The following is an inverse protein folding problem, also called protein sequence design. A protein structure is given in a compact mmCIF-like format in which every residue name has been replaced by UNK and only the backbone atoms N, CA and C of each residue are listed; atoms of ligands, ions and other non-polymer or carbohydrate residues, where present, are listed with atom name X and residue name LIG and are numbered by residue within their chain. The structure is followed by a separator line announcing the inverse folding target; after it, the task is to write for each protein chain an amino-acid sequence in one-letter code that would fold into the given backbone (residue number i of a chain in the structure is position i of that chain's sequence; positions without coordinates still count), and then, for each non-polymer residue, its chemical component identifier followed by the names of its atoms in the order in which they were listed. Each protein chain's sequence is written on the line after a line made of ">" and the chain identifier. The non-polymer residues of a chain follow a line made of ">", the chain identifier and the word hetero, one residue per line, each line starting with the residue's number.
data_IF_492637206547
#
_entry.id   IF_492637206547
#
_cell.length_a   1.000
_cell.length_b   1.000
_cell.length_c   1.000
_cell.angle_alpha   90.00
_cell.angle_beta   90.00
_cell.angle_gamma   90.00
#
_symmetry.space_group_name_H-M   'P 1'
#
loop_
_entity.id
_entity.type
_entity.pdbx_description
1 polymer ?
#
# COMPACT_ATOMS: atom_id res chain seq x y z
N UNK A 1 -25.82 6.18 60.76
CA UNK A 1 -24.45 6.20 60.97
C UNK A 1 -24.74 6.21 58.87
N UNK A 2 -23.60 6.58 58.55
CA UNK A 2 -23.86 6.31 56.93
C UNK A 2 -23.12 5.61 56.38
N UNK A 3 -23.96 4.73 55.31
CA UNK A 3 -23.00 3.43 55.17
C UNK A 3 -22.30 4.37 53.64
N UNK A 4 -21.28 3.62 53.32
CA UNK A 4 -20.35 3.84 52.13
C UNK A 4 -20.37 3.14 51.20
N UNK A 5 -21.10 2.91 50.34
CA UNK A 5 -21.13 1.62 49.12
C UNK A 5 -19.74 2.37 48.06
N UNK A 6 -18.91 1.25 47.40
CA UNK A 6 -17.82 0.92 46.88
C UNK A 6 -18.22 0.36 45.45
N UNK A 7 -17.69 0.94 44.99
CA UNK A 7 -17.65 0.51 43.11
C UNK A 7 -16.45 0.21 42.88
N UNK A 8 -16.11 -1.35 42.87
CA UNK A 8 -14.84 -1.69 41.94
C UNK A 8 -15.07 -1.53 40.42
N UNK A 9 -14.24 -0.49 39.76
CA UNK A 9 -13.85 -0.19 38.34
C UNK A 9 -12.96 -1.31 38.51
N UNK A 10 -12.98 -1.87 37.37
CA UNK A 10 -12.32 -3.22 36.73
C UNK A 10 -11.80 -2.25 35.28
N UNK A 11 -10.51 -1.52 35.93
CA UNK A 11 -10.16 -1.47 34.24
C UNK A 11 -8.73 -2.63 34.11
N UNK A 12 -9.94 -2.85 32.76
CA UNK A 12 -9.24 -3.57 32.30
C UNK A 12 -8.03 -3.38 30.71
N UNK A 13 -6.98 -3.44 31.13
CA UNK A 13 -5.81 -2.85 30.83
C UNK A 13 -6.37 -4.04 29.03
N UNK A 14 -6.75 -3.12 28.47
CA UNK A 14 -6.61 -3.54 26.96
C UNK A 14 -5.32 -3.30 26.11
N UNK A 15 -4.53 -4.86 26.59
CA UNK A 15 -3.21 -4.70 25.74
C UNK A 15 -3.43 -4.48 24.32
N UNK A 16 -2.87 -3.34 23.67
CA UNK A 16 -2.90 -3.51 22.70
C UNK A 16 -1.75 -4.56 22.24
N UNK A 17 -1.96 -6.02 21.36
CA UNK A 17 -1.07 -6.65 21.09
C UNK A 17 -1.35 -5.84 19.13
N UNK A 18 -0.27 -5.46 19.02
CA UNK A 18 0.52 -5.56 17.44
C UNK A 18 0.09 -6.16 16.53
N UNK A 19 -1.44 -6.71 16.06
CA UNK A 19 -1.43 -7.55 15.03
C UNK A 19 -0.49 -7.12 13.75
N UNK A 20 0.10 -7.88 13.19
CA UNK A 20 0.06 -7.34 11.57
C UNK A 20 -0.93 -6.78 10.98
N UNK A 21 -0.81 -5.70 10.73
CA UNK A 21 -1.80 -5.24 9.78
C UNK A 21 -1.56 -5.64 8.28
N UNK A 22 -2.84 -6.17 7.74
CA UNK A 22 -2.81 -6.08 6.62
C UNK A 22 -4.12 -6.07 5.57
N UNK A 23 -4.67 -6.04 4.38
CA UNK A 23 -5.72 -5.91 4.01
C UNK A 23 -6.83 -6.90 4.64
N UNK A 24 -7.95 -6.75 5.37
CA UNK A 24 -8.86 -7.65 5.57
C UNK A 24 -10.75 -7.58 5.08
N UNK A 25 -10.19 -8.55 4.35
CA UNK A 25 -11.71 -9.05 3.61
C UNK A 25 -12.80 -10.12 4.53
N UNK A 26 -12.99 -9.17 5.14
CA UNK A 26 -14.46 -9.73 5.42
C UNK A 26 -15.80 -10.06 5.30
N UNK A 27 -16.01 -9.23 4.06
CA UNK A 27 -17.45 -10.28 3.37
C UNK A 27 -17.29 -10.61 1.95
N UNK A 28 -17.76 -12.00 1.62
CA UNK A 28 -17.46 -12.11 0.47
C UNK A 28 -18.09 -11.30 -0.58
N UNK A 29 -17.94 -11.45 -1.51
CA UNK A 29 -18.35 -10.82 -3.04
C UNK A 29 -19.39 -9.12 -2.66
N UNK A 30 -17.93 -8.45 -1.98
CA UNK A 30 -18.25 -7.08 -1.76
C UNK A 30 -17.05 -6.50 -2.22
N UNK A 31 -16.86 -5.78 -2.94
CA UNK A 31 -15.81 -5.18 -3.53
C UNK A 31 -14.85 -4.53 -2.60
N UNK A 32 -13.68 -4.74 -2.05
CA UNK A 32 -12.54 -3.60 -1.33
C UNK A 32 -11.86 -2.97 -2.03
N UNK A 33 -11.87 -1.03 -2.25
CA UNK A 33 -11.42 -0.17 -3.15
C UNK A 33 -10.34 0.15 -2.11
N UNK A 34 -9.08 0.10 -2.28
CA UNK A 34 -7.96 1.08 -2.30
C UNK A 34 -8.19 2.08 -3.06
N UNK A 35 -8.19 2.91 -2.89
CA UNK A 35 -8.39 4.18 -3.74
C UNK A 35 -7.72 5.83 -2.78
N UNK A 36 -6.54 5.32 -2.11
CA UNK A 36 -5.71 6.14 -1.28
C UNK A 36 -6.35 7.54 -1.00
N UNK A 37 -7.91 7.58 -0.72
CA UNK A 37 -8.74 8.74 -0.93
C UNK A 37 -8.64 10.09 0.48
N UNK A 38 -8.97 8.21 1.30
CA UNK A 38 -9.52 8.45 2.79
C UNK A 38 -8.64 6.88 3.30
N UNK A 39 -8.68 7.00 4.71
CA UNK A 39 -8.36 5.94 5.67
C UNK A 39 -8.92 4.70 4.86
N UNK A 40 -8.30 3.87 4.93
CA UNK A 40 -8.48 2.04 5.09
C UNK A 40 -7.91 1.35 5.44
N UNK A 41 -8.80 0.93 6.93
CA UNK A 41 -8.37 0.39 8.22
C UNK A 41 -6.61 -0.84 7.38
N UNK A 42 -6.12 -0.57 8.21
CA UNK A 42 -4.80 -1.87 8.38
C UNK A 42 -4.09 -1.53 6.32
N UNK A 43 -4.21 -0.40 5.79
CA UNK A 43 -3.55 -0.02 4.57
C UNK A 43 -3.18 0.89 4.60
N UNK A 44 -3.64 2.14 4.96
CA UNK A 44 -3.25 3.39 5.02
C UNK A 44 -4.36 4.18 6.35
N UNK A 45 -3.42 5.22 6.25
CA UNK A 45 -3.79 6.42 7.07
C UNK A 45 -4.54 8.02 6.49
N UNK A 46 -5.45 8.18 6.91
CA UNK A 46 -6.00 9.38 5.87
C UNK A 46 -5.39 9.37 4.36
N UNK A 47 -5.79 10.40 3.45
CA UNK A 47 -5.62 10.69 2.03
C UNK A 47 -4.24 10.56 1.84
N UNK A 48 -3.75 9.70 1.16
CA UNK A 48 -2.06 9.18 0.67
C UNK A 48 -1.47 10.50 0.16
N UNK A 49 -0.23 11.10 0.74
CA UNK A 49 0.21 12.25 0.71
C UNK A 49 1.82 12.18 -0.30
N UNK A 50 2.46 10.83 -0.20
CA UNK A 50 3.85 10.52 -0.69
C UNK A 50 5.04 10.84 0.71
N UNK A 51 4.25 10.66 1.81
CA UNK A 51 4.64 10.84 2.90
C UNK A 51 5.87 9.56 3.65
N UNK A 52 5.63 8.59 2.65
CA UNK A 52 6.25 7.71 2.97
C UNK A 52 5.31 6.39 3.74
N UNK A 53 6.16 5.36 4.34
CA UNK A 53 5.61 4.24 4.65
C UNK A 53 5.75 3.78 6.11
N UNK A 54 4.86 3.08 7.05
CA UNK A 54 5.55 2.87 8.33
C UNK A 54 4.75 1.83 9.00
N UNK A 55 4.94 1.06 10.00
CA UNK A 55 3.82 0.09 11.20
C UNK A 55 2.06 0.50 11.33
N UNK A 56 2.59 1.83 11.65
CA UNK A 56 1.40 2.48 12.94
C UNK A 56 1.75 3.95 11.56
N UNK A 57 0.76 3.98 11.18
CA UNK A 57 1.12 5.15 9.80
C UNK A 57 0.02 6.61 10.38
N UNK A 58 1.28 7.59 10.45
CA UNK A 58 0.57 8.91 10.49
C UNK A 58 -0.39 9.36 9.23
N UNK A 59 -1.21 10.15 9.29
CA UNK A 59 -2.13 10.63 8.55
C UNK A 59 -0.87 11.45 6.90
N UNK A 60 -1.54 10.66 5.77
CA UNK A 60 -0.42 10.76 4.63
C UNK A 60 0.39 9.81 4.47
N UNK A 61 0.08 8.43 5.17
CA UNK A 61 1.44 7.70 5.11
C UNK A 61 0.00 6.33 4.87
N UNK A 62 1.22 5.06 4.41
CA UNK A 62 0.72 3.85 4.06
C UNK A 62 1.32 2.87 5.04
N UNK A 63 0.68 1.80 5.56
CA UNK A 63 0.75 0.84 6.41
C UNK A 63 1.73 0.02 5.71
N UNK A 64 3.24 0.01 6.46
CA UNK A 64 4.29 -0.77 5.63
C UNK A 64 3.50 -3.03 6.07
N UNK A 65 3.23 -2.83 7.33
CA UNK A 65 2.62 -4.34 7.34
C UNK A 65 1.81 -4.98 6.36
N UNK A 66 1.08 -4.16 5.55
CA UNK A 66 0.26 -4.15 4.47
C UNK A 66 0.83 -3.76 3.10
N UNK A 67 2.11 -3.21 2.89
CA UNK A 67 2.71 -2.75 1.92
C UNK A 67 4.37 -2.98 1.91
N UNK A 68 4.87 -4.03 0.86
CA UNK A 68 6.05 -3.72 0.52
C UNK A 68 6.38 -2.98 -0.69
N UNK A 69 7.62 -2.26 -0.81
CA UNK A 69 7.96 -1.69 -2.07
C UNK A 69 9.28 -2.40 -2.34
N UNK A 70 9.90 -2.89 -3.25
CA UNK A 70 11.44 -3.56 -3.76
C UNK A 70 11.75 -1.98 -4.95
N UNK A 71 13.17 -2.59 -5.18
CA UNK A 71 13.55 -1.79 -6.40
C UNK A 71 13.72 -0.17 -6.41
N UNK A 72 13.85 0.77 -5.49
CA UNK A 72 13.97 2.11 -5.36
C UNK A 72 15.06 1.87 -4.81
N UNK A 73 15.88 3.29 -5.14
CA UNK A 73 17.50 3.58 -4.59
C UNK A 73 17.94 4.39 -3.81
N UNK A 74 17.26 3.73 -2.52
CA UNK A 74 17.22 4.31 -0.80
C UNK A 74 18.06 3.68 -0.44
N UNK A 75 19.05 4.13 0.79
CA UNK A 75 20.16 3.36 0.84
C UNK A 75 20.19 1.87 1.15
N UNK A 76 18.85 1.45 1.39
CA UNK A 76 18.20 0.11 1.75
C UNK A 76 17.75 -0.64 0.71
N UNK A 77 17.51 0.14 -0.45
CA UNK A 77 17.12 -0.84 -1.90
C UNK A 77 15.76 -1.34 -1.76
N UNK A 78 15.04 -1.67 -0.25
CA UNK A 78 13.87 -2.06 0.05
C UNK A 78 12.83 -1.65 0.96
N UNK A 79 11.87 -1.72 1.19
CA UNK A 79 10.76 -1.47 2.26
C UNK A 79 10.10 -3.09 2.34
N UNK A 80 10.82 -3.40 3.44
CA UNK A 80 10.07 -5.19 3.36
C UNK A 80 8.65 -5.07 4.43
N UNK A 81 7.82 -5.76 4.77
CA UNK A 81 6.62 -5.36 5.61
C UNK A 81 7.33 -4.87 7.41
N UNK A 82 6.44 -3.85 7.54
CA UNK A 82 6.74 -3.86 8.96
C UNK A 82 8.07 -2.70 9.11
N UNK A 83 8.69 -2.26 7.79
CA UNK A 83 9.92 -1.23 7.80
C UNK A 83 9.28 0.11 8.14
N UNK A 84 10.30 0.81 8.51
CA UNK A 84 9.41 2.27 8.63
C UNK A 84 10.58 3.45 7.67
N UNK A 85 9.50 4.19 6.41
CA UNK A 85 10.56 4.47 5.59
C UNK A 85 9.55 5.85 5.28
N UNK A 86 10.39 6.74 5.86
CA UNK A 86 9.90 8.37 5.95
C UNK A 86 10.56 9.35 4.82
N UNK A 87 11.04 9.10 3.86
CA UNK A 87 12.38 9.46 3.24
C UNK A 87 12.93 8.91 1.90
N UNK A 88 13.54 10.14 1.24
CA UNK A 88 14.23 9.60 0.22
C UNK A 88 13.31 9.07 -0.97
N UNK A 89 13.05 7.99 -1.63
CA UNK A 89 12.51 7.78 -2.88
C UNK A 89 11.30 6.57 -2.30
N UNK A 90 11.27 6.55 -1.01
CA UNK A 90 9.86 5.96 -0.54
C UNK A 90 8.62 7.51 -0.21
N UNK A 91 9.03 8.43 -0.19
CA UNK A 91 8.87 9.79 0.58
C UNK A 91 8.42 10.91 -0.42
N UNK A 92 8.79 10.91 -1.38
CA UNK A 92 8.70 11.99 -2.36
C UNK A 92 7.51 12.84 -2.46
N UNK A 93 6.47 12.78 -1.73
CA UNK A 93 5.20 13.25 -1.56
C UNK A 93 4.91 13.49 -2.82
N UNK A 94 3.47 14.52 -3.49
CA UNK A 94 2.80 14.93 -4.05
C UNK A 94 2.84 15.26 -5.53
N UNK A 95 2.84 15.12 -6.48
CA UNK A 95 3.31 15.63 -7.69
C UNK A 95 2.50 15.59 -8.32
N UNK A 96 2.18 16.28 -9.63
CA UNK A 96 1.21 16.24 -10.79
C UNK A 96 1.77 15.63 -12.30
N UNK A 97 2.69 14.92 -11.96
CA UNK A 97 3.46 14.16 -13.38
C UNK A 97 4.82 15.25 -13.59
N UNK A 98 5.31 14.71 -14.36
CA UNK A 98 6.29 15.45 -15.35
C UNK A 98 7.91 15.31 -14.22
N UNK A 99 7.75 14.42 -13.50
CA UNK A 99 9.39 14.43 -12.04
C UNK A 99 10.73 14.00 -12.72
N UNK A 100 11.73 14.46 -12.56
CA UNK A 100 12.85 13.83 -13.09
C UNK A 100 13.53 13.50 -12.16
N UNK A 101 13.40 13.24 -10.76
CA UNK A 101 13.63 12.91 -10.05
C UNK A 101 12.60 11.09 -9.83
N UNK A 102 13.78 9.58 -9.38
CA UNK A 102 13.08 8.52 -9.40
C UNK A 102 12.52 8.36 -7.84
N UNK A 103 11.75 7.85 -7.78
CA UNK A 103 11.14 6.96 -6.42
C UNK A 103 9.66 7.15 -6.61
N UNK A 104 9.03 6.90 -5.35
CA UNK A 104 7.84 6.87 -4.91
C UNK A 104 6.77 8.52 -4.75
N UNK A 105 5.57 8.50 -5.51
CA UNK A 105 4.84 9.73 -5.01
C UNK A 105 3.45 9.39 -4.76
N UNK A 106 2.91 10.32 -4.32
CA UNK A 106 1.88 10.39 -4.80
C UNK A 106 1.33 11.05 -5.69
N UNK A 107 0.97 10.60 -7.06
CA UNK A 107 0.63 11.72 -8.06
C UNK A 107 -0.95 11.78 -7.92
N UNK A 108 -1.23 13.08 -8.57
CA UNK A 108 -2.43 14.01 -8.41
C UNK A 108 -2.71 14.27 -9.52
N UNK A 109 -2.99 13.25 -10.72
CA UNK A 109 -3.73 13.38 -12.24
C UNK A 109 -5.06 14.45 -12.52
N UNK A 110 -5.48 14.62 -11.44
CA UNK A 110 -6.66 15.65 -11.51
C UNK A 110 -7.02 15.47 -9.39
N UNK A 111 -7.19 16.71 -9.90
CA UNK A 111 -7.49 17.60 -8.32
C UNK A 111 -8.24 16.70 -7.17
N UNK A 112 -7.32 16.27 -6.12
CA UNK A 112 -8.37 15.66 -5.57
C UNK A 112 -8.29 14.06 -5.38
N UNK A 113 -7.61 13.45 -6.35
CA UNK A 113 -7.61 11.59 -6.70
C UNK A 113 -6.34 11.62 -6.25
N UNK A 114 -5.89 11.11 -5.29
CA UNK A 114 -4.53 10.61 -4.66
C UNK A 114 -4.42 9.43 -5.34
N UNK A 115 -3.14 9.21 -5.67
CA UNK A 115 -2.77 8.12 -6.37
C UNK A 115 -1.17 7.66 -5.82
N UNK A 116 -0.92 5.88 -5.53
CA UNK A 116 0.26 5.27 -5.30
C UNK A 116 1.07 5.90 -6.95
N UNK A 117 2.38 5.73 -7.12
CA UNK A 117 2.46 5.61 -7.70
C UNK A 117 4.26 5.85 -8.13
N UNK A 118 4.89 5.50 -9.17
CA UNK A 118 6.29 5.72 -9.42
C UNK A 118 6.85 6.46 -10.58
N UNK A 119 7.87 7.11 -10.24
CA UNK A 119 8.97 7.71 -11.56
C UNK A 119 10.03 6.59 -11.40
N UNK A 120 9.89 6.13 -12.25
CA UNK A 120 10.86 4.98 -12.93
C UNK A 120 11.98 5.93 -12.88
N UNK A 121 13.43 5.55 -12.80
CA UNK A 121 14.70 5.73 -13.29
C UNK A 121 15.83 4.57 -13.99
N UNK A 122 16.72 5.07 -14.57
CA UNK A 122 17.80 3.64 -14.65
C UNK A 122 18.42 2.71 -13.11
N UNK A 123 18.19 3.78 -12.04
CA UNK A 123 18.57 3.09 -10.89
C UNK A 123 17.34 3.02 -9.67
N UNK A 124 15.69 2.72 -9.91
CA UNK A 124 14.62 3.23 -9.40
C UNK A 124 13.49 2.22 -10.37
N UNK A 125 13.03 1.52 -9.75
CA UNK A 125 12.14 0.84 -9.91
C UNK A 125 12.36 -0.20 -11.20
N UNK A 126 13.69 -0.11 -12.12
CA UNK A 126 13.96 -1.12 -13.24
C UNK A 126 14.70 -2.02 -12.85
N UNK A 127 14.52 -3.21 -12.52
CA UNK A 127 12.79 -3.61 -11.88
C UNK A 127 12.77 -3.06 -10.22
N UNK A 128 11.30 -3.48 -10.37
CA UNK A 128 10.80 -3.17 -9.05
C UNK A 128 9.60 -3.61 -9.00
N UNK A 129 8.89 -3.45 -7.62
CA UNK A 129 7.60 -4.14 -7.14
C UNK A 129 6.87 -3.24 -6.19
N UNK A 130 5.72 -3.36 -6.00
CA UNK A 130 4.87 -2.88 -4.75
C UNK A 130 3.56 -4.12 -4.65
N UNK A 131 3.97 -4.38 -3.36
CA UNK A 131 3.18 -5.84 -2.80
C UNK A 131 2.16 -5.52 -1.99
N UNK A 132 1.17 -6.12 -2.13
CA UNK A 132 0.11 -5.73 -1.01
C UNK A 132 -0.54 -6.82 -0.39
N UNK A 133 -0.27 -6.95 0.78
CA UNK A 133 -0.71 -8.09 1.38
C UNK A 133 -2.35 -8.37 1.76
N UNK A 134 -3.10 -9.25 1.55
CA UNK A 134 -4.48 -9.36 1.91
C UNK A 134 -4.60 -10.69 2.47
N UNK A 135 -5.98 -10.95 3.78
CA UNK A 135 -6.48 -11.80 4.07
C UNK A 135 -7.78 -12.24 4.43
N UNK A 136 -8.04 -13.55 4.20
CA UNK A 136 -9.53 -13.62 4.14
C UNK A 136 -9.83 -13.81 5.48
N UNK A 137 -10.82 -13.23 5.69
CA UNK A 137 -11.53 -12.80 7.26
C UNK A 137 -12.62 -13.27 7.22
N UNK A 138 -13.74 -13.54 6.01
CA UNK A 138 -14.91 -13.99 5.58
C UNK A 138 -15.25 -15.03 7.01
N UNK A 139 -14.46 -15.74 7.02
CA UNK A 139 -14.80 -17.29 7.52
C UNK A 139 -15.36 -18.48 6.61
N UNK A 140 -15.46 -18.06 5.97
CA UNK A 140 -15.67 -19.04 4.31
C UNK A 140 -14.25 -19.44 3.17
N UNK A 141 -14.16 -20.40 2.77
CA UNK A 141 -12.90 -20.88 1.75
C UNK A 141 -13.53 -19.76 0.47
N UNK A 142 -12.32 -18.77 -0.39
CA UNK A 142 -12.20 -18.02 -1.11
C UNK A 142 -11.81 -18.77 -2.39
N UNK A 143 -12.38 -18.81 -3.10
CA UNK A 143 -12.61 -19.86 -4.31
C UNK A 143 -12.56 -18.93 -5.92
N UNK A 144 -12.34 -17.56 -5.85
CA UNK A 144 -12.02 -16.71 -6.68
C UNK A 144 -12.33 -15.30 -6.21
N UNK A 145 -11.25 -14.68 -6.60
CA UNK A 145 -10.84 -13.53 -6.68
C UNK A 145 -10.82 -12.93 -7.73
N UNK A 146 -11.31 -11.48 -7.69
CA UNK A 146 -11.62 -10.40 -8.63
C UNK A 146 -10.61 -9.02 -8.46
N UNK A 147 -10.05 -9.09 -9.57
CA UNK A 147 -8.87 -7.31 -9.67
C UNK A 147 -9.05 -6.79 -10.64
N UNK A 148 -9.56 -5.93 -10.70
CA UNK A 148 -9.38 -4.56 -11.53
C UNK A 148 -8.65 -3.26 -10.68
N UNK A 149 -8.05 -2.84 -11.60
CA UNK A 149 -7.41 -1.20 -11.26
C UNK A 149 -7.35 -0.16 -12.24
N UNK A 150 -7.24 0.70 -11.80
CA UNK A 150 -6.67 2.17 -12.73
C UNK A 150 -5.41 2.34 -12.70
N UNK A 151 -4.89 2.68 -14.21
CA UNK A 151 -3.88 3.45 -14.63
C UNK A 151 -3.15 4.41 -14.74
N UNK A 152 -2.72 5.33 -14.10
CA UNK A 152 -2.24 6.60 -14.89
C UNK A 152 -1.21 6.90 -15.81
N UNK A 153 -0.30 6.90 -16.51
CA UNK A 153 0.65 7.26 -17.17
C UNK A 153 0.82 8.27 -17.89
N UNK A 154 1.79 9.07 -17.05
CA UNK A 154 2.28 10.41 -17.61
C UNK A 154 3.50 10.23 -19.39
N UNK A 155 2.68 9.91 -20.03
CA UNK A 155 3.85 9.71 -21.31
C UNK A 155 4.45 11.26 -21.71
N UNK A 156 5.02 11.48 -21.14
CA UNK A 156 5.52 12.82 -21.70
C UNK A 156 7.14 12.72 -22.70
N UNK A 157 7.65 11.29 -22.47
CA UNK A 157 9.07 11.18 -22.98
C UNK A 157 9.07 9.74 -23.90
N UNK A 158 9.47 8.96 -24.65
CA UNK A 158 9.53 8.18 -25.55
C UNK A 158 10.08 6.78 -24.87
N UNK A 159 9.47 6.60 -23.66
CA UNK A 159 10.05 5.25 -22.63
C UNK A 159 8.98 4.44 -22.65
N UNK A 160 8.78 3.23 -22.37
CA UNK A 160 7.65 2.26 -22.20
C UNK A 160 7.95 2.24 -20.96
N UNK A 161 7.14 1.37 -20.09
CA UNK A 161 7.00 0.71 -18.52
C UNK A 161 6.13 -0.47 -18.89
N UNK A 162 6.37 -1.50 -18.47
CA UNK A 162 5.19 -2.42 -18.38
C UNK A 162 4.95 -2.67 -17.13
N UNK A 163 3.88 -2.80 -16.63
CA UNK A 163 3.45 -3.12 -15.18
C UNK A 163 2.59 -4.85 -15.28
N UNK A 164 3.24 -5.52 -14.75
CA UNK A 164 2.89 -6.98 -14.86
C UNK A 164 2.05 -7.11 -13.28
N UNK A 165 0.86 -7.81 -13.29
CA UNK A 165 0.50 -8.49 -12.24
C UNK A 165 1.02 -9.60 -11.89
N UNK A 166 0.79 -10.34 -10.63
CA UNK A 166 0.83 -11.67 -10.05
C UNK A 166 0.31 -11.43 -8.77
N UNK A 167 -0.37 -13.06 -8.20
CA UNK A 167 -0.68 -12.63 -6.74
C UNK A 167 0.07 -14.53 -6.49
N UNK A 168 0.20 -14.69 -5.15
CA UNK A 168 0.81 -15.16 -4.69
C UNK A 168 -0.10 -15.70 -3.09
N UNK A 169 -0.26 -17.04 -2.34
CA UNK A 169 -0.42 -17.32 -0.92
C UNK A 169 0.75 -17.12 -0.31
N UNK A 170 1.79 -16.92 -0.64
CA UNK A 170 3.43 -16.46 0.45
C UNK A 170 3.89 -15.40 -0.28
N UNK A 171 4.03 -14.35 0.37
CA UNK A 171 5.16 -13.74 -0.41
C UNK A 171 6.55 -13.99 -0.43
N UNK A 172 7.06 -14.98 -1.50
CA UNK A 172 7.89 -15.65 -1.75
C UNK A 172 8.30 -15.67 -3.13
N UNK A 173 10.17 -15.17 -3.50
CA UNK A 173 10.22 -14.76 -4.57
C UNK A 173 9.37 -15.21 -5.82
N UNK A 174 9.92 -16.78 -5.28
CA UNK A 174 9.34 -17.70 -6.97
C UNK A 174 7.59 -18.51 -6.29
N UNK A 175 7.41 -17.60 -5.65
CA UNK A 175 5.57 -18.51 -5.28
C UNK A 175 4.53 -17.62 -6.11
N UNK A 176 4.98 -16.67 -7.06
CA UNK A 176 4.28 -15.60 -7.64
C UNK A 176 3.93 -16.37 -8.85
N UNK A 177 2.23 -16.16 -8.92
CA UNK A 177 2.05 -16.91 -10.84
C UNK A 177 1.45 -15.36 -11.04
N UNK A 178 2.00 -14.96 -11.89
CA UNK A 178 1.80 -14.12 -13.25
C UNK A 178 0.10 -13.59 -14.13
N UNK A 179 -0.57 -13.12 -13.96
CA UNK A 179 -1.66 -13.36 -14.43
C UNK A 179 -1.82 -11.86 -15.63
N UNK A 180 -1.07 -12.19 -16.73
CA UNK A 180 -1.25 -11.57 -18.17
C UNK A 180 -2.11 -11.03 -18.27
N UNK A 181 -3.71 -11.69 -17.85
CA UNK A 181 -5.11 -11.14 -18.61
C UNK A 181 -5.36 -9.44 -17.97
N UNK A 182 -4.31 -9.08 -16.79
CA UNK A 182 -4.57 -7.53 -16.69
C UNK A 182 -3.28 -6.55 -16.54
N UNK A 183 -2.31 -7.55 -17.19
CA UNK A 183 -1.11 -6.50 -17.30
C UNK A 183 -1.34 -5.37 -18.20
N UNK A 184 -0.90 -3.92 -17.94
CA UNK A 184 -0.84 -3.19 -18.77
C UNK A 184 0.99 -2.81 -19.38
N UNK A 185 0.77 -2.30 -20.62
CA UNK A 185 1.89 -1.69 -21.57
C UNK A 185 1.57 0.15 -21.46
N UNK A 186 2.80 1.11 -21.28
CA UNK A 186 2.05 2.02 -20.96
C UNK A 186 2.54 2.52 -22.32
N UNK A 187 1.71 3.73 -23.08
CA UNK A 187 2.32 4.33 -24.69
C UNK A 187 3.59 4.70 -24.88
N UNK A 188 4.33 4.50 -25.49
CA UNK A 188 5.59 4.49 -26.10
C UNK A 188 5.73 6.18 -26.77
#
# INVERSE_FOLDING_TARGET
>A
MKGFKYIALLVAALAYVSGYSQLSITTGGTDVVVDFQGTLPDVNQGAFQGDGFEPNPSAGRLDSDAWEVLGVSSGDGASIFGDTELNNDFARGTSGGGTGIGGLYCFIPFSGNFSLGVQPTNSDFTPGSITLKAINDTGLAVDEIKISYDVWTYNNVANATKLSFSHASQNIPNAFIEEPSVEYDSPS
#
